data_IF_271199229101
#
_entry.id   IF_271199229101
#
_cell.length_a   1.000
_cell.length_b   1.000
_cell.length_c   1.000
_cell.angle_alpha   90.00
_cell.angle_beta   90.00
_cell.angle_gamma   90.00
#
_symmetry.space_group_name_H-M   'P 1'
#
loop_
_entity.id
_entity.type
_entity.pdbx_description
1 polymer ?
#
# COMPACT_ATOMS: atom_id res chain seq x y z
N UNK A 1 7.46 6.89 -13.58
CA UNK A 1 9.03 5.96 -13.55
C UNK A 1 8.98 5.14 -14.41
N UNK A 2 9.59 4.13 -14.50
CA UNK A 2 9.97 2.59 -15.19
C UNK A 2 10.20 1.84 -13.86
N UNK A 3 9.14 0.79 -13.27
CA UNK A 3 9.46 -0.09 -12.00
C UNK A 3 9.42 -1.29 -12.18
N UNK A 4 10.21 -2.06 -11.49
CA UNK A 4 9.84 -4.11 -12.22
C UNK A 4 8.65 -4.07 -10.88
N UNK A 5 7.72 -4.46 -11.16
CA UNK A 5 6.99 -5.00 -10.35
C UNK A 5 6.31 -6.22 -10.06
N UNK A 6 6.31 -7.19 -9.28
CA UNK A 6 6.01 -8.27 -8.82
C UNK A 6 4.66 -8.80 -8.20
N UNK A 7 3.82 -9.86 -8.91
CA UNK A 7 2.23 -9.98 -8.58
C UNK A 7 2.33 -10.51 -6.73
N UNK A 8 1.80 -10.40 -6.19
CA UNK A 8 1.47 -11.12 -4.75
C UNK A 8 0.29 -10.77 -4.46
N UNK A 9 -0.14 -11.85 -3.35
CA UNK A 9 -1.29 -11.45 -2.55
C UNK A 9 -1.67 -10.29 -1.36
N UNK A 10 -2.36 -9.68 -1.81
CA UNK A 10 -2.91 -8.46 -0.56
C UNK A 10 -4.43 -9.22 -0.02
N UNK A 11 -4.71 -8.45 0.85
CA UNK A 11 -5.74 -9.21 1.64
C UNK A 11 -7.29 -8.30 1.17
N UNK A 12 -6.94 -7.21 0.21
CA UNK A 12 -8.72 -6.43 0.13
C UNK A 12 -8.95 -7.31 -1.34
N UNK A 13 -7.92 -8.37 -1.57
CA UNK A 13 -8.39 -9.17 -2.98
C UNK A 13 -9.75 -10.49 -2.26
N UNK A 14 -9.79 -10.60 -1.09
CA UNK A 14 -10.92 -11.31 -0.38
C UNK A 14 -12.15 -10.40 -0.24
N UNK A 15 -12.03 -9.95 0.07
CA UNK A 15 -13.44 -8.61 0.26
C UNK A 15 -13.80 -8.00 -1.61
N UNK A 16 -13.08 -7.58 -2.17
CA UNK A 16 -13.23 -6.62 -2.95
C UNK A 16 -14.15 -8.20 -4.33
N UNK A 17 -13.44 -10.01 -4.34
CA UNK A 17 -13.84 -10.59 -4.58
C UNK A 17 -15.27 -11.28 -4.82
N UNK A 18 -15.79 -10.52 -3.02
CA UNK A 18 -17.01 -11.06 -2.17
C UNK A 18 -18.27 -9.60 -2.90
N UNK A 19 -17.72 -8.75 -2.56
CA UNK A 19 -18.64 -7.63 -2.76
C UNK A 19 -18.78 -7.04 -3.91
N UNK A 20 -17.48 -7.58 -5.50
CA UNK A 20 -18.47 -7.29 -6.44
C UNK A 20 -18.41 -8.52 -6.92
N UNK A 21 -19.34 -9.01 -7.01
CA UNK A 21 -19.45 -10.58 -7.80
C UNK A 21 -19.34 -10.32 -9.22
N UNK A 22 -19.70 -8.98 -10.22
CA UNK A 22 -19.14 -9.48 -11.63
C UNK A 22 -17.59 -9.00 -11.66
N UNK A 23 -16.35 -8.76 -10.93
CA UNK A 23 -15.59 -9.35 -11.20
C UNK A 23 -14.98 -10.13 -11.77
N UNK A 24 -14.14 -10.20 -12.94
CA UNK A 24 -13.98 -11.82 -13.31
C UNK A 24 -12.20 -11.94 -12.97
N UNK A 25 -11.56 -10.93 -12.61
CA UNK A 25 -9.94 -10.66 -12.33
C UNK A 25 -9.66 -9.67 -11.50
N UNK A 26 -9.11 -10.22 -10.64
CA UNK A 26 -8.07 -9.60 -9.83
C UNK A 26 -6.36 -9.61 -9.43
N UNK A 27 -5.88 -8.84 -9.18
CA UNK A 27 -4.50 -8.66 -9.08
C UNK A 27 -3.84 -7.74 -8.76
N UNK A 28 -3.11 -7.97 -7.50
CA UNK A 28 -1.98 -6.78 -6.81
C UNK A 28 -0.82 -7.05 -6.85
N UNK A 29 -0.62 -5.64 -7.43
CA UNK A 29 1.26 -5.62 -8.17
C UNK A 29 2.32 -4.91 -6.58
N UNK A 30 3.85 -4.95 -6.51
CA UNK A 30 4.45 -4.15 -5.45
C UNK A 30 5.61 -3.83 -6.42
N UNK A 31 6.14 -2.76 -6.53
CA UNK A 31 7.54 -2.48 -7.25
C UNK A 31 8.69 -2.86 -6.17
N UNK A 32 9.39 -3.48 -6.42
CA UNK A 32 10.79 -3.86 -5.59
C UNK A 32 11.82 -3.63 -6.59
N UNK A 33 12.87 -2.63 -6.10
CA UNK A 33 14.37 -2.13 -7.22
C UNK A 33 14.99 -4.13 -6.36
N UNK A 34 15.33 -4.16 -8.19
CA UNK A 34 17.05 -5.17 -8.05
C UNK A 34 17.48 -5.69 -6.59
N UNK A 35 18.03 -4.10 -6.28
CA UNK A 35 18.90 -3.97 -5.01
C UNK A 35 18.23 -4.31 -3.60
N UNK A 36 17.14 -3.64 -3.59
CA UNK A 36 16.28 -4.31 -2.49
C UNK A 36 16.45 -5.74 -2.50
N UNK A 37 15.76 -6.50 -3.25
CA UNK A 37 15.41 -7.49 -3.60
C UNK A 37 16.91 -8.87 -3.70
N UNK A 38 18.47 -8.01 -4.17
CA UNK A 38 19.76 -8.69 -3.37
C UNK A 38 20.25 -8.37 -2.09
N UNK A 39 19.42 -7.57 -1.50
CA UNK A 39 19.79 -6.97 0.22
C UNK A 39 19.19 -8.08 0.62
N UNK A 40 17.79 -8.72 0.65
CA UNK A 40 17.07 -9.55 0.94
C UNK A 40 17.37 -10.91 0.89
N UNK A 41 18.19 -11.57 -0.74
CA UNK A 41 18.56 -12.79 -1.19
C UNK A 41 20.05 -12.86 -0.14
N UNK A 42 20.95 -11.59 0.06
CA UNK A 42 22.26 -11.95 0.29
C UNK A 42 21.64 -12.18 2.51
N UNK A 43 21.10 -11.25 2.74
CA UNK A 43 20.35 -12.10 4.63
C UNK A 43 20.35 -13.34 4.72
N UNK A 44 18.84 -13.66 3.59
CA UNK A 44 18.90 -14.99 3.88
C UNK A 44 19.65 -15.92 3.61
N UNK A 45 20.70 -16.26 2.62
CA UNK A 45 21.84 -17.23 1.94
C UNK A 45 22.64 -16.86 3.11
N UNK A 46 22.74 -16.07 4.04
CA UNK A 46 24.01 -16.09 5.21
C UNK A 46 22.60 -16.90 6.77
N UNK A 47 21.95 -16.73 6.69
CA UNK A 47 20.60 -17.30 7.88
C UNK A 47 20.02 -16.16 8.67
N UNK A 48 20.50 -14.85 8.65
CA UNK A 48 20.15 -13.81 8.99
C UNK A 48 18.37 -13.67 9.52
N UNK A 49 18.07 -14.51 8.48
CA UNK A 49 16.08 -14.03 8.42
C UNK A 49 15.53 -15.61 9.09
N UNK A 50 16.65 -16.39 9.67
CA UNK A 50 16.29 -17.22 10.52
C UNK A 50 15.50 -17.38 11.77
N UNK A 51 14.30 -17.84 11.82
CA UNK A 51 13.58 -17.59 13.32
C UNK A 51 13.93 -18.95 14.41
N UNK A 52 14.61 -19.91 14.21
CA UNK A 52 15.19 -20.63 15.06
C UNK A 52 16.40 -20.51 16.06
N UNK A 53 15.95 -20.07 17.00
CA UNK A 53 17.29 -20.31 17.90
C UNK A 53 18.80 -20.51 17.68
N UNK A 54 19.99 -19.64 17.65
CA UNK A 54 21.06 -20.48 17.44
C UNK A 54 22.33 -20.41 18.77
N UNK A 55 22.92 -21.56 18.91
CA UNK A 55 23.93 -21.06 20.22
C UNK A 55 24.95 -20.51 19.63
N UNK A 56 25.05 -19.22 20.40
CA UNK A 56 26.35 -18.54 20.19
C UNK A 56 27.43 -18.08 21.54
N UNK A 57 28.32 -18.77 21.96
CA UNK A 57 28.86 -18.14 22.97
C UNK A 57 28.25 -18.07 24.47
N UNK A 58 27.46 -19.37 24.80
CA UNK A 58 26.71 -19.86 25.66
C UNK A 58 25.64 -18.85 25.70
N UNK A 59 24.98 -18.17 24.30
CA UNK A 59 23.90 -17.59 24.75
C UNK A 59 22.88 -18.02 23.51
N UNK A 60 21.39 -18.30 23.62
CA UNK A 60 20.59 -18.71 22.03
C UNK A 60 20.60 -17.23 21.73
N UNK A 61 20.07 -17.05 20.38
CA UNK A 61 19.81 -15.86 19.52
C UNK A 61 19.23 -16.18 18.62
N UNK A 62 18.27 -15.46 18.24
CA UNK A 62 17.10 -16.06 17.02
C UNK A 62 17.92 -14.76 16.14
N UNK A 63 18.57 -14.97 14.87
CA UNK A 63 18.88 -14.30 14.02
C UNK A 63 18.08 -12.58 13.59
N UNK A 64 16.95 -13.81 12.92
CA UNK A 64 15.99 -12.27 12.59
C UNK A 64 15.68 -11.38 13.78
N UNK A 65 15.35 -11.92 15.21
CA UNK A 65 15.63 -10.62 15.76
C UNK A 65 16.99 -9.65 15.92
N UNK A 66 18.20 -10.20 16.07
CA UNK A 66 19.26 -9.77 16.14
C UNK A 66 19.55 -8.71 14.77
N UNK A 67 19.20 -9.56 13.87
CA UNK A 67 18.68 -8.67 12.38
C UNK A 67 17.89 -7.08 12.50
N UNK A 68 17.51 -6.91 13.29
CA UNK A 68 15.99 -5.76 13.82
C UNK A 68 16.86 -5.54 14.53
N UNK A 69 17.53 -5.59 15.86
CA UNK A 69 18.46 -4.69 16.25
C UNK A 69 19.63 -3.84 15.90
N UNK A 70 20.50 -4.58 14.12
CA UNK A 70 20.89 -3.71 13.84
C UNK A 70 20.62 -3.23 12.63
N UNK A 71 19.44 -3.07 11.95
CA UNK A 71 18.53 -2.28 11.44
C UNK A 71 18.39 -0.99 11.39
N UNK A 72 18.55 0.24 10.91
CA UNK A 72 17.68 1.73 11.54
C UNK A 72 16.68 1.21 12.07
N UNK A 73 16.21 2.26 13.06
CA UNK A 73 15.16 2.19 13.76
C UNK A 73 13.85 3.24 12.66
N UNK A 74 12.99 2.44 11.84
CA UNK A 74 12.18 2.77 10.66
C UNK A 74 11.80 4.57 11.12
N UNK A 75 11.41 5.14 12.41
CA UNK A 75 11.15 6.23 12.49
C UNK A 75 11.90 7.17 12.48
N UNK A 76 13.44 6.84 12.16
CA UNK A 76 14.76 8.10 11.62
C UNK A 76 14.86 7.79 10.48
N UNK A 77 14.21 6.66 9.30
CA UNK A 77 14.68 6.87 8.56
C UNK A 77 13.73 8.36 7.38
N UNK A 78 12.45 8.58 8.03
CA UNK A 78 12.06 10.36 7.84
C UNK A 78 12.85 10.91 6.54
N UNK A 79 13.65 11.80 7.38
CA UNK A 79 14.53 12.70 7.31
C UNK A 79 15.62 12.38 6.02
N UNK A 80 15.94 11.12 5.58
CA UNK A 80 17.01 10.32 5.17
C UNK A 80 15.91 9.88 3.78
N UNK A 81 14.59 9.54 3.76
CA UNK A 81 13.72 8.97 2.17
C UNK A 81 13.71 10.07 1.78
N UNK A 82 13.59 9.68 0.54
CA UNK A 82 13.57 10.79 -0.80
C UNK A 82 12.79 10.14 -1.93
N UNK A 83 11.97 10.54 -2.61
CA UNK A 83 11.63 9.93 -3.76
C UNK A 83 9.49 10.05 -3.28
N UNK A 84 9.08 9.49 -4.52
CA UNK A 84 7.32 9.50 -4.36
C UNK A 84 6.98 8.10 -4.21
N UNK A 85 5.57 8.11 -3.73
CA UNK A 85 4.85 6.70 -3.92
C UNK A 85 4.01 6.92 -4.81
N UNK A 86 3.22 5.72 -5.44
CA UNK A 86 2.33 6.11 -6.70
C UNK A 86 1.20 4.85 -6.69
N UNK A 87 0.58 4.83 -5.65
CA UNK A 87 -0.63 3.82 -5.24
C UNK A 87 -1.90 4.00 -6.12
N UNK A 88 -2.63 2.79 -6.62
CA UNK A 88 -3.66 3.29 -7.60
C UNK A 88 -4.59 2.25 -8.18
N UNK A 89 -5.56 1.86 -8.89
CA UNK A 89 -6.52 0.86 -9.31
C UNK A 89 -6.29 1.06 -10.83
N UNK A 90 -5.65 0.04 -11.43
CA UNK A 90 -6.55 -0.18 -12.39
C UNK A 90 -7.64 -0.68 -12.76
N UNK A 91 -8.90 -0.29 -13.67
CA UNK A 91 -10.23 -0.86 -13.72
C UNK A 91 -10.74 -0.89 -15.13
N UNK A 92 -10.78 -1.99 -15.50
CA UNK A 92 -11.32 -2.32 -16.85
C UNK A 92 -13.02 -2.95 -16.85
N UNK A 93 -13.75 -2.50 -17.50
CA UNK A 93 -15.31 -2.22 -17.41
C UNK A 93 -15.92 -2.30 -19.02
N UNK A 94 -17.12 -2.35 -18.39
CA UNK A 94 -18.09 -1.59 -19.39
C UNK A 94 -18.87 -0.37 -18.56
N UNK A 95 -18.86 0.46 -19.81
CA UNK A 95 -20.14 2.17 -19.52
C UNK A 95 -20.81 2.45 -20.93
N UNK A 96 -22.12 2.27 -20.75
CA UNK A 96 -23.16 2.59 -22.03
C UNK A 96 -22.82 1.30 -23.22
N UNK A 97 -22.40 0.50 -22.66
CA UNK A 97 -21.87 -1.01 -23.70
C UNK A 97 -21.10 -0.92 -24.50
N UNK A 98 -20.19 0.47 -23.95
CA UNK A 98 -18.21 0.63 -24.61
C UNK A 98 -17.39 -0.15 -23.59
N UNK A 99 -16.50 -0.80 -24.28
CA UNK A 99 -15.33 -0.91 -23.10
C UNK A 99 -14.83 0.15 -22.51
N UNK A 100 -14.15 0.51 -21.62
CA UNK A 100 -13.61 1.16 -20.62
C UNK A 100 -12.81 1.10 -19.54
N UNK A 101 -11.32 1.82 -19.52
CA UNK A 101 -10.56 2.02 -18.90
C UNK A 101 -9.94 2.56 -18.06
N UNK A 102 -10.29 2.73 -16.84
CA UNK A 102 -9.46 3.97 -15.59
C UNK A 102 -8.44 3.53 -14.97
N UNK A 103 -7.62 4.05 -14.40
CA UNK A 103 -6.58 4.37 -13.95
C UNK A 103 -7.07 5.26 -12.59
N UNK A 104 -7.13 4.95 -11.46
CA UNK A 104 -7.19 6.27 -10.24
C UNK A 104 -6.14 5.98 -9.46
N UNK A 105 -5.59 6.76 -9.17
CA UNK A 105 -4.39 6.62 -8.17
C UNK A 105 -3.64 8.00 -7.48
N UNK A 106 -3.11 7.95 -6.38
CA UNK A 106 -2.60 9.31 -5.28
C UNK A 106 -1.05 8.81 -6.21
N UNK A 107 -0.29 10.08 -5.61
CA UNK A 107 1.22 9.74 -5.50
C UNK A 107 1.14 10.97 -4.28
N UNK A 108 2.14 10.57 -3.44
CA UNK A 108 3.13 11.00 -2.29
C UNK A 108 4.28 11.38 -2.15
N UNK A 109 4.75 11.98 -1.96
CA UNK A 109 6.20 12.88 -1.44
C UNK A 109 6.35 12.51 -0.11
N UNK A 110 7.55 12.05 -0.42
CA UNK A 110 7.89 11.60 1.50
C UNK A 110 8.70 12.55 2.34
N UNK A 111 9.31 13.49 1.50
CA UNK A 111 9.77 14.65 2.21
C UNK A 111 8.88 15.84 2.64
N UNK A 112 7.49 15.83 1.52
CA UNK A 112 6.57 16.64 2.04
C UNK A 112 5.77 16.07 3.11
N UNK A 113 5.60 14.49 3.74
CA UNK A 113 4.65 14.13 4.67
C UNK A 113 5.63 14.26 5.78
N UNK A 114 6.96 14.12 5.31
CA UNK A 114 7.93 14.39 6.99
C UNK A 114 8.08 15.84 6.97
N UNK A 115 7.78 16.49 6.01
CA UNK A 115 7.91 18.11 6.97
C UNK A 115 6.27 18.48 7.36
N UNK A 116 5.42 17.79 7.30
CA UNK A 116 3.88 17.59 7.53
C UNK A 116 3.85 17.02 9.05
N UNK A 117 3.89 15.66 8.72
CA UNK A 117 3.60 14.83 10.13
C UNK A 117 5.02 14.18 10.86
N UNK A 118 5.75 14.36 10.04
CA UNK A 118 7.68 13.94 10.55
C UNK A 118 7.47 12.30 10.31
N UNK A 119 6.37 12.29 9.13
CA UNK A 119 7.02 10.69 8.94
C UNK A 119 7.22 10.69 7.37
N UNK A 120 7.14 8.96 7.27
CA UNK A 120 7.48 9.20 5.72
C UNK A 120 5.72 8.47 4.97
N UNK A 121 6.09 8.54 3.61
CA UNK A 121 4.95 8.73 2.83
C UNK A 121 3.98 7.10 2.69
N UNK A 122 4.68 5.97 3.01
CA UNK A 122 3.61 4.72 3.46
C UNK A 122 3.19 4.74 4.77
N UNK A 123 4.01 5.19 6.04
CA UNK A 123 2.94 5.60 6.95
C UNK A 123 1.99 7.07 6.95
N UNK A 124 2.45 7.81 5.95
CA UNK A 124 1.46 8.78 5.45
C UNK A 124 0.12 8.33 4.97
N UNK A 125 0.12 7.32 4.18
CA UNK A 125 -0.55 6.82 3.15
C UNK A 125 -1.56 6.16 3.53
N UNK A 126 -1.09 5.72 5.21
CA UNK A 126 -2.26 4.44 5.62
C UNK A 126 -2.37 5.25 6.86
N UNK A 127 -2.22 6.06 7.65
CA UNK A 127 -2.43 6.93 8.77
C UNK A 127 -3.90 8.21 8.34
N UNK A 128 -3.40 8.24 7.29
CA UNK A 128 -4.48 10.11 6.83
C UNK A 128 -5.93 8.99 6.36
N UNK A 129 -6.04 7.89 5.50
CA UNK A 129 -6.98 6.73 5.43
C UNK A 129 -7.39 6.73 6.58
N UNK A 130 -6.97 6.30 7.76
CA UNK A 130 -7.21 5.41 8.97
C UNK A 130 -7.79 6.50 9.70
N UNK A 131 -7.38 7.60 10.01
CA UNK A 131 -7.94 9.15 10.55
C UNK A 131 -9.13 9.30 9.59
N UNK A 132 -9.65 9.16 8.39
CA UNK A 132 -10.71 9.59 7.66
C UNK A 132 -11.89 8.74 7.65
N UNK A 133 -11.56 7.36 7.92
CA UNK A 133 -12.61 6.15 8.45
C UNK A 133 -13.30 6.28 9.67
N UNK A 134 -12.21 6.61 10.58
CA UNK A 134 -13.06 7.58 11.97
C UNK A 134 -13.59 8.42 11.84
N UNK A 135 -13.00 9.23 10.94
CA UNK A 135 -14.49 10.33 10.84
C UNK A 135 -15.40 10.39 10.75
N UNK A 136 -15.51 9.21 9.01
CA UNK A 136 -16.90 8.82 8.57
C UNK A 136 -17.83 8.41 9.68
N UNK A 137 -17.22 7.42 10.64
CA UNK A 137 -17.88 6.94 11.49
C UNK A 137 -18.62 7.98 12.86
N UNK A 138 -17.55 8.55 12.67
CA UNK A 138 -18.26 9.66 14.27
C UNK A 138 -19.13 10.58 13.58
N UNK A 139 -19.24 10.96 12.35
CA UNK A 139 -19.82 12.01 11.47
C UNK A 139 -21.54 11.22 11.68
N UNK A 140 -21.32 9.95 11.63
CA UNK A 140 -22.48 8.75 11.23
C UNK A 140 -22.68 8.52 9.30
N UNK A 141 -21.50 9.10 9.02
CA UNK A 141 -21.73 8.76 7.42
C UNK A 141 -21.68 6.99 7.21
N UNK A 142 -20.48 6.64 7.95
CA UNK A 142 -20.40 5.20 8.05
C UNK A 142 -21.07 4.65 9.06
N UNK A 143 -21.45 4.70 10.04
CA UNK A 143 -22.04 4.25 11.22
C UNK A 143 -23.22 3.34 10.82
N UNK A 144 -22.70 2.13 11.31
CA UNK A 144 -23.46 0.53 10.65
C UNK A 144 -23.59 -0.41 11.55
N UNK A 145 -24.71 -0.80 12.31
CA UNK A 145 -24.30 -1.98 12.88
C UNK A 145 -23.52 -3.24 12.21
N UNK A 146 -22.57 -4.08 12.65
CA UNK A 146 -22.25 -5.39 11.65
C UNK A 146 -20.49 -4.53 11.06
N UNK A 147 -19.99 -5.91 10.62
CA UNK A 147 -18.31 -5.50 10.50
C UNK A 147 -18.21 -5.41 8.66
N UNK A 148 -17.69 -4.28 8.43
CA UNK A 148 -18.14 -4.02 6.75
C UNK A 148 -16.74 -3.61 6.42
N UNK A 149 -16.09 -3.95 4.87
CA UNK A 149 -15.15 -3.69 4.20
C UNK A 149 -15.58 -1.99 3.62
N UNK A 150 -14.45 -1.63 3.11
CA UNK A 150 -14.52 -0.42 2.44
C UNK A 150 -15.44 -0.37 1.70
N UNK A 151 -15.71 -1.08 0.39
CA UNK A 151 -16.08 -1.31 -0.61
C UNK A 151 -17.97 -1.44 -0.64
N UNK A 152 -17.85 -1.58 0.49
CA UNK A 152 -19.77 -1.62 1.04
C UNK A 152 -20.45 -0.19 1.13
N UNK A 153 -19.28 0.55 1.52
CA UNK A 153 -20.20 2.16 2.44
C UNK A 153 -19.73 3.13 0.95
N UNK A 154 -20.46 4.26 1.08
CA UNK A 154 -20.91 5.19 0.25
C UNK A 154 -19.11 5.63 0.09
N UNK A 155 -18.33 5.57 -0.94
CA UNK A 155 -17.06 6.09 -1.15
C UNK A 155 -17.34 7.94 -1.40
N UNK A 156 -17.89 8.70 -1.74
CA UNK A 156 -18.14 9.78 -1.71
C UNK A 156 -17.64 10.79 -0.97
N UNK A 157 -18.04 10.48 0.18
CA UNK A 157 -17.29 11.59 1.34
C UNK A 157 -15.79 11.36 1.46
N UNK A 158 -15.65 9.82 1.52
CA UNK A 158 -14.08 9.58 2.12
C UNK A 158 -13.33 9.84 0.58
N UNK A 159 -13.47 9.95 -0.45
CA UNK A 159 -12.74 10.47 -1.60
C UNK A 159 -12.82 12.29 -1.05
N UNK A 160 -13.95 12.81 -0.91
CA UNK A 160 -13.77 14.46 -0.45
C UNK A 160 -12.66 14.63 0.15
N UNK A 161 -12.37 13.48 1.15
CA UNK A 161 -11.67 13.84 2.32
C UNK A 161 -10.43 13.64 2.55
N UNK A 162 -9.88 12.56 1.27
CA UNK A 162 -8.69 12.11 0.84
C UNK A 162 -8.02 13.30 0.28
N UNK A 163 -8.99 13.85 -0.40
CA UNK A 163 -8.72 15.26 -1.38
C UNK A 163 -7.88 16.19 -0.34
N UNK A 164 -9.10 16.89 0.79
CA UNK A 164 -8.85 17.47 1.47
C UNK A 164 -7.65 17.33 2.55
N UNK A 165 -7.27 15.95 2.96
CA UNK A 165 -6.12 16.20 3.87
C UNK A 165 -5.19 14.99 3.23
N UNK A 166 -4.79 15.82 2.09
CA UNK A 166 -3.31 15.55 1.90
C UNK A 166 -3.19 14.62 1.26
N UNK A 167 -3.65 13.32 0.08
CA UNK A 167 -3.82 12.49 -0.35
C UNK A 167 -4.70 12.31 -1.89
N UNK A 168 -4.42 13.60 -2.41
CA UNK A 168 -5.24 13.68 -3.62
C UNK A 168 -5.05 12.74 -4.79
N UNK A 169 -6.45 12.23 -4.91
CA UNK A 169 -6.03 11.30 -6.22
C UNK A 169 -6.31 11.55 -7.43
N UNK A 170 -6.35 11.22 -8.69
CA UNK A 170 -6.44 11.68 -10.10
C UNK A 170 -7.29 10.12 -10.50
N UNK A 171 -7.98 10.09 -11.58
CA UNK A 171 -8.56 9.31 -12.32
C UNK A 171 -8.12 9.91 -13.69
N UNK A 172 -7.74 8.76 -14.73
CA UNK A 172 -7.51 9.08 -16.58
C UNK A 172 -7.84 7.72 -17.30
N UNK A 173 -8.08 8.24 -18.27
CA UNK A 173 -8.48 6.72 -19.01
C UNK A 173 -7.14 6.60 -19.82
N UNK A 174 -7.52 4.86 -19.75
CA UNK A 174 -6.14 4.42 -20.24
C UNK A 174 -7.05 3.48 -21.51
N UNK A 175 -6.39 3.43 -22.53
CA UNK A 175 -6.29 2.81 -24.15
C UNK A 175 -5.46 1.65 -23.79
N UNK A 176 -6.14 0.74 -24.39
CA UNK A 176 -5.72 -0.57 -24.54
C UNK A 176 -4.19 -1.00 -24.30
N UNK A 177 -3.60 -0.04 -25.35
CA UNK A 177 -2.17 -0.27 -25.88
C UNK A 177 -1.02 0.33 -24.60
N UNK A 178 -1.72 1.17 -23.65
CA UNK A 178 -0.90 1.30 -22.37
C UNK A 178 -0.94 0.20 -21.20
N UNK A 179 -1.88 -1.13 -21.57
CA UNK A 179 -2.03 -1.44 -20.64
C UNK A 179 -0.74 -3.45 -20.73
N UNK A 180 0.15 -2.70 -20.85
CA UNK A 180 1.33 -4.26 -21.19
C UNK A 180 1.70 -4.77 -19.54
N UNK A 181 1.11 -5.05 -19.30
CA UNK A 181 1.93 -6.31 -17.80
C UNK A 181 2.60 -7.00 -18.10
#
# INVERSE_FOLDING_TARGET
>A
GTYDIYRMYHEELESLTKHYPSLKKAQFWMSFSDNYLKHLEVLQNVGMTGIEPIEFNGQEIVPLQFLKALLPEPSTLGPLTKGKTCIGCIVQGTKDGKPLTKYLYNICDHQEAYAEVQSQAISYTTGVPAMIGAKMILEEKWMKPGVWNMEQLDPDPFMEDMHLYGLPWRVVDLSDETLNF
#
